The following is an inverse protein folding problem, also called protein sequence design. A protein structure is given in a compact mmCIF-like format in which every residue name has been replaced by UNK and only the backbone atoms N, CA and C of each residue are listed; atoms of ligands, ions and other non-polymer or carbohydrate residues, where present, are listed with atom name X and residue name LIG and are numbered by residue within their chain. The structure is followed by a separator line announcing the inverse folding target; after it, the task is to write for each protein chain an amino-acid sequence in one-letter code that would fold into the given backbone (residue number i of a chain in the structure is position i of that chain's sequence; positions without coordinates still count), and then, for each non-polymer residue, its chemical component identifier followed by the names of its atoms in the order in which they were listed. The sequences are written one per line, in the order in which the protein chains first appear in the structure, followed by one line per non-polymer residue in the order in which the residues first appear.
data_IF_043437421153
#
_entry.id   IF_043437421153
#
_cell.length_a   1.000
_cell.length_b   1.000
_cell.length_c   1.000
_cell.angle_alpha   90.00
_cell.angle_beta   90.00
_cell.angle_gamma   90.00
#
_symmetry.space_group_name_H-M   'P 1'
#
loop_
_entity.id
_entity.type
_entity.pdbx_description
1 polymer ?
#
# COMPACT_ATOMS: atom_id res chain seq x y z
N UNK A 1 -19.21 -43.07 17.44
CA UNK A 1 -20.23 -42.98 17.81
C UNK A 1 -20.96 -42.75 18.70
N UNK A 2 -21.44 -41.20 18.87
CA UNK A 2 -22.72 -41.02 19.46
C UNK A 2 -23.55 -39.81 18.76
N UNK A 3 -24.49 -40.07 18.34
CA UNK A 3 -25.56 -39.34 17.76
C UNK A 3 -26.16 -38.62 18.74
N UNK A 4 -26.41 -37.37 18.82
CA UNK A 4 -27.08 -36.66 19.43
C UNK A 4 -28.22 -36.18 18.76
N UNK A 5 -29.50 -36.16 19.45
CA UNK A 5 -30.93 -36.32 18.37
C UNK A 5 -31.29 -34.97 18.00
N UNK A 6 -31.69 -34.07 17.29
CA UNK A 6 -31.97 -32.68 17.49
C UNK A 6 -33.63 -32.62 17.84
N UNK A 7 -33.60 -33.41 19.19
CA UNK A 7 -35.21 -33.54 20.05
C UNK A 7 -34.69 -32.22 21.27
N UNK A 8 -33.64 -31.46 21.49
CA UNK A 8 -33.56 -31.45 22.75
C UNK A 8 -33.51 -29.42 22.80
N UNK A 9 -33.64 -29.16 21.36
CA UNK A 9 -33.64 -28.09 20.78
C UNK A 9 -34.57 -26.96 21.19
N UNK A 10 -36.17 -27.66 20.76
CA UNK A 10 -37.40 -27.37 20.84
C UNK A 10 -38.01 -27.10 21.84
N UNK A 11 -37.76 -28.02 23.23
CA UNK A 11 -38.56 -27.53 24.78
C UNK A 11 -38.05 -26.50 25.54
N UNK A 12 -36.70 -26.20 25.57
CA UNK A 12 -36.36 -24.58 25.90
C UNK A 12 -36.65 -23.62 25.41
N UNK A 13 -37.77 -23.52 24.29
CA UNK A 13 -38.17 -22.55 23.96
C UNK A 13 -39.84 -22.23 24.03
N UNK A 14 -40.49 -22.96 24.89
CA UNK A 14 -41.21 -23.23 25.61
C UNK A 14 -41.93 -22.76 26.39
N UNK A 15 -40.72 -22.04 27.44
CA UNK A 15 -40.96 -21.48 29.16
C UNK A 15 -40.68 -20.03 29.11
N UNK A 16 -40.89 -19.36 27.95
CA UNK A 16 -40.56 -17.62 28.82
C UNK A 16 -41.67 -16.68 27.38
N UNK A 17 -42.58 -16.74 27.70
CA UNK A 17 -44.05 -15.54 27.78
C UNK A 17 -44.32 -15.21 28.88
N UNK A 18 -43.86 -13.95 29.07
CA UNK A 18 -44.28 -12.84 30.25
C UNK A 18 -45.82 -12.63 29.63
N UNK A 19 -46.74 -12.83 30.50
CA UNK A 19 -48.28 -11.97 30.39
C UNK A 19 -48.38 -10.78 30.70
N UNK A 20 -48.82 -10.30 29.67
CA UNK A 20 -48.97 -8.78 29.45
C UNK A 20 -50.26 -8.74 29.97
N UNK A 21 -50.56 -7.85 31.01
CA UNK A 21 -52.03 -7.74 31.53
C UNK A 21 -52.39 -6.84 30.89
N UNK A 22 -53.65 -6.66 30.28
CA UNK A 22 -54.41 -5.12 30.23
C UNK A 22 -55.13 -4.68 31.47
N UNK A 23 -54.30 -3.35 31.88
CA UNK A 23 -55.42 -3.01 32.40
C UNK A 23 -56.22 -1.93 31.82
N UNK A 24 -57.20 -2.13 32.33
CA UNK A 24 -58.57 -1.58 31.62
C UNK A 24 -58.62 -0.22 32.57
N UNK A 25 -58.46 0.77 31.90
CA UNK A 25 -58.75 2.42 32.37
C UNK A 25 -60.37 2.58 32.24
N UNK A 26 -60.96 2.90 33.84
CA UNK A 26 -62.05 3.37 33.70
C UNK A 26 -62.20 4.90 33.27
N UNK A 27 -63.06 5.23 32.35
CA UNK A 27 -63.31 7.04 32.43
C UNK A 27 -63.78 7.55 33.15
N UNK A 28 -63.70 8.28 33.93
CA UNK A 28 -63.88 9.35 34.40
C UNK A 28 -64.39 10.62 34.04
N UNK A 29 -65.14 10.79 33.64
CA UNK A 29 -66.21 12.51 33.65
C UNK A 29 -65.65 12.92 34.73
N UNK A 30 -65.35 14.10 34.52
CA UNK A 30 -65.46 15.33 35.34
C UNK A 30 -65.28 16.79 34.55
N UNK A 31 -66.52 17.77 34.44
CA UNK A 31 -66.42 18.71 33.41
C UNK A 31 -65.78 20.19 34.93
N UNK A 32 -65.61 21.05 33.58
CA UNK A 32 -65.00 22.50 33.90
C UNK A 32 -64.44 22.88 35.09
N UNK A 33 -62.80 23.34 34.06
CA UNK A 33 -63.32 24.74 34.54
C UNK A 33 -62.09 25.54 33.69
N UNK A 34 -62.06 26.39 32.82
CA UNK A 34 -61.49 28.10 32.44
C UNK A 34 -59.86 28.26 32.19
N UNK A 35 -59.95 28.29 31.00
CA UNK A 35 -59.30 29.42 30.62
C UNK A 35 -57.59 29.47 31.73
N UNK A 36 -56.46 28.93 30.81
CA UNK A 36 -55.41 29.85 30.50
C UNK A 36 -54.87 29.49 28.81
N UNK A 37 -54.95 29.90 27.86
CA UNK A 37 -54.39 29.45 26.74
C UNK A 37 -52.98 29.92 27.26
N UNK A 38 -51.94 29.04 27.40
CA UNK A 38 -50.63 29.67 27.55
C UNK A 38 -49.96 28.86 26.09
N UNK A 39 -49.93 29.55 25.15
CA UNK A 39 -49.40 28.89 23.97
C UNK A 39 -47.94 29.57 24.42
N UNK A 40 -47.18 28.54 24.58
CA UNK A 40 -45.49 28.36 24.74
C UNK A 40 -45.29 28.29 23.10
N UNK A 41 -45.08 29.46 23.16
CA UNK A 41 -44.40 30.29 21.26
C UNK A 41 -42.83 30.05 21.67
N UNK A 42 -42.35 28.33 22.07
CA UNK A 42 -41.45 28.41 21.78
C UNK A 42 -40.68 28.92 20.84
N UNK A 43 -39.30 29.81 21.02
CA UNK A 43 -39.13 30.69 20.05
C UNK A 43 -38.10 30.23 18.75
N UNK A 44 -39.09 29.97 17.66
CA UNK A 44 -38.55 29.45 16.71
C UNK A 44 -36.95 30.03 16.70
N UNK A 45 -36.13 28.75 16.44
CA UNK A 45 -34.84 29.46 16.14
C UNK A 45 -34.71 29.91 15.09
N UNK A 46 -33.92 30.83 14.76
CA UNK A 46 -33.90 31.85 13.45
C UNK A 46 -33.08 31.05 12.34
N UNK A 47 -33.62 31.31 10.99
CA UNK A 47 -32.70 30.88 10.22
C UNK A 47 -31.27 30.83 10.31
N UNK A 48 -30.46 31.95 10.39
CA UNK A 48 -29.39 32.27 10.02
C UNK A 48 -28.73 31.06 11.31
N UNK A 49 -29.44 30.93 12.77
CA UNK A 49 -28.91 30.23 13.80
C UNK A 49 -29.09 28.80 13.15
N UNK A 50 -30.13 28.04 12.93
CA UNK A 50 -30.10 26.66 11.84
C UNK A 50 -28.57 26.76 10.56
N UNK A 51 -28.36 27.44 10.51
CA UNK A 51 -27.53 27.36 9.19
C UNK A 51 -26.07 27.64 10.08
N UNK A 52 -26.28 28.68 10.72
CA UNK A 52 -25.08 28.63 11.98
C UNK A 52 -24.29 26.52 12.49
N UNK A 53 -25.83 26.83 12.99
CA UNK A 53 -25.29 24.99 13.58
C UNK A 53 -25.22 23.92 12.49
N UNK A 54 -25.88 24.05 11.44
CA UNK A 54 -25.40 22.98 9.97
C UNK A 54 -24.12 23.11 9.67
N UNK A 55 -23.36 24.32 9.70
CA UNK A 55 -22.00 24.69 9.08
C UNK A 55 -20.95 24.06 10.48
N UNK A 56 -21.29 24.65 12.16
CA UNK A 56 -20.98 23.68 12.91
C UNK A 56 -20.53 22.18 12.75
N UNK A 57 -21.96 21.21 12.69
CA UNK A 57 -22.09 20.15 12.38
C UNK A 57 -21.01 19.74 11.13
N UNK A 58 -21.44 20.48 10.19
CA UNK A 58 -20.28 19.92 9.04
C UNK A 58 -18.81 20.06 8.79
N UNK A 59 -18.38 21.06 9.91
CA UNK A 59 -16.98 21.16 10.33
C UNK A 59 -16.24 20.44 11.33
N UNK A 60 -17.18 20.01 12.11
CA UNK A 60 -16.72 18.82 13.26
C UNK A 60 -16.72 17.37 12.34
N UNK A 61 -17.48 17.38 11.48
CA UNK A 61 -18.20 15.72 10.75
C UNK A 61 -16.34 15.73 9.88
N UNK A 62 -15.88 17.09 9.29
CA UNK A 62 -14.76 16.80 8.41
C UNK A 62 -13.45 16.78 9.04
N UNK A 63 -13.30 17.66 10.61
CA UNK A 63 -12.11 17.35 11.34
C UNK A 63 -11.79 15.91 11.70
N UNK A 64 -13.52 15.48 12.37
CA UNK A 64 -13.16 13.96 12.88
C UNK A 64 -12.80 13.21 11.47
N UNK A 65 -13.38 12.91 10.27
CA UNK A 65 -12.75 12.43 9.05
C UNK A 65 -10.90 12.06 9.09
N UNK A 66 -11.09 13.75 9.41
CA UNK A 66 -9.51 14.38 8.90
C UNK A 66 -8.70 13.25 10.13
N UNK A 67 -9.04 13.30 11.44
CA UNK A 67 -8.73 12.87 12.25
C UNK A 67 -8.20 11.20 12.67
N UNK A 68 -9.10 10.91 11.99
CA UNK A 68 -9.66 9.21 11.95
C UNK A 68 -8.55 9.09 10.53
N UNK A 69 -8.73 9.68 9.53
CA UNK A 69 -7.70 9.07 8.41
C UNK A 69 -6.54 9.32 9.05
N UNK A 70 -5.81 10.49 9.48
CA UNK A 70 -4.83 10.24 10.17
C UNK A 70 -4.19 9.38 11.35
N UNK A 71 -5.10 9.29 12.01
CA UNK A 71 -5.28 8.43 13.36
C UNK A 71 -4.82 6.86 12.68
N UNK A 72 -5.62 6.36 11.57
CA UNK A 72 -5.51 4.93 10.59
C UNK A 72 -4.13 4.78 10.00
N UNK A 73 -3.84 6.16 9.37
CA UNK A 73 -2.36 6.26 8.62
C UNK A 73 -1.34 6.23 9.67
N UNK A 74 -1.29 6.26 10.97
CA UNK A 74 -0.44 6.66 11.93
C UNK A 74 0.06 5.32 12.92
N UNK A 75 -0.97 4.18 12.99
CA UNK A 75 -1.20 3.50 13.70
C UNK A 75 0.08 2.29 13.07
N UNK A 76 1.10 2.08 14.56
CA UNK A 76 1.63 1.37 14.41
C UNK A 76 0.72 -0.13 14.72
N UNK A 77 1.13 -1.58 13.76
CA UNK A 77 0.91 -2.54 13.87
C UNK A 77 1.69 -3.18 14.77
N UNK A 78 1.53 -3.87 16.26
CA UNK A 78 2.29 -4.43 17.34
C UNK A 78 1.29 -5.59 17.26
N UNK A 79 0.54 -5.63 16.16
CA UNK A 79 -0.15 -7.55 15.85
C UNK A 79 0.70 -7.72 14.76
N UNK A 80 1.03 -8.98 14.36
CA UNK A 80 0.79 -9.77 13.02
C UNK A 80 0.67 -11.36 13.09
N UNK A 81 -0.11 -11.27 12.23
CA UNK A 81 -0.38 -13.13 12.17
C UNK A 81 0.48 -13.21 10.92
N UNK A 82 1.65 -14.64 11.42
CA UNK A 82 1.99 -15.34 10.58
C UNK A 82 1.26 -16.00 9.45
N UNK A 83 1.31 -15.90 8.27
CA UNK A 83 0.48 -16.59 7.46
C UNK A 83 1.18 -17.60 6.94
N UNK A 84 2.38 -17.39 6.82
CA UNK A 84 3.25 -18.55 6.13
C UNK A 84 5.06 -18.50 7.04
N UNK A 85 5.78 -19.23 7.05
CA UNK A 85 6.91 -19.16 7.35
C UNK A 85 8.01 -20.06 6.24
N UNK A 86 8.92 -19.85 5.48
CA UNK A 86 9.52 -20.36 5.09
C UNK A 86 10.99 -20.33 5.41
N UNK A 87 11.83 -21.97 5.78
CA UNK A 87 12.97 -21.51 6.12
C UNK A 87 14.19 -21.38 5.29
N UNK A 88 15.12 -20.41 5.46
CA UNK A 88 15.79 -20.33 4.13
C UNK A 88 16.90 -21.12 4.56
N UNK A 89 17.20 -21.89 3.96
CA UNK A 89 18.44 -22.67 4.18
C UNK A 89 20.01 -22.35 3.31
N UNK A 90 20.86 -22.19 3.74
CA UNK A 90 22.16 -21.83 3.24
C UNK A 90 22.51 -20.32 3.05
N UNK A 91 23.94 -20.30 2.81
CA UNK A 91 24.76 -18.75 2.35
C UNK A 91 24.19 -17.81 1.99
N UNK A 92 23.17 -17.64 1.18
CA UNK A 92 22.34 -17.01 0.76
C UNK A 92 21.97 -15.91 1.23
N UNK A 93 22.26 -14.52 1.28
CA UNK A 93 21.78 -13.49 1.79
C UNK A 93 20.72 -13.10 0.68
N UNK A 94 19.21 -12.97 1.25
CA UNK A 94 18.36 -12.43 0.13
C UNK A 94 17.91 -11.39 0.42
N UNK A 95 17.65 -10.35 -0.41
CA UNK A 95 16.96 -9.17 -0.22
C UNK A 95 15.54 -9.26 -0.05
N UNK A 96 14.38 -8.88 0.33
CA UNK A 96 13.14 -8.81 0.20
C UNK A 96 12.65 -7.46 -0.13
N UNK A 97 12.17 -7.61 -1.15
CA UNK A 97 11.30 -5.94 -1.99
C UNK A 97 10.42 -6.47 -1.55
N UNK A 98 9.41 -5.15 -1.18
CA UNK A 98 7.72 -5.62 -2.19
C UNK A 98 7.60 -4.60 -3.16
N UNK A 99 7.32 -5.81 -4.23
CA UNK A 99 6.70 -4.97 -5.83
C UNK A 99 5.42 -5.80 -5.77
N UNK A 100 4.75 -4.51 -6.13
CA UNK A 100 3.12 -4.16 -6.31
C UNK A 100 2.26 -5.01 -4.88
N UNK A 101 1.64 -6.15 -4.82
CA UNK A 101 0.75 -6.51 -4.29
C UNK A 101 1.61 -7.57 -3.28
N UNK A 102 2.99 -8.27 -3.94
CA UNK A 102 3.65 -9.83 -3.41
C UNK A 102 5.31 -8.96 -3.49
N UNK A 103 6.08 -9.96 -3.16
CA UNK A 103 7.53 -10.18 -2.32
C UNK A 103 7.95 -10.12 -3.96
N UNK A 104 9.08 -9.56 -3.96
CA UNK A 104 10.00 -9.96 -4.73
C UNK A 104 11.48 -10.45 -3.31
N UNK A 105 12.14 -11.74 -3.86
CA UNK A 105 13.54 -12.66 -3.24
C UNK A 105 14.54 -12.74 -4.34
N UNK A 106 15.33 -11.66 -3.78
CA UNK A 106 16.51 -11.60 -4.40
C UNK A 106 17.50 -11.98 -4.44
N UNK A 107 18.08 -12.72 -4.68
CA UNK A 107 19.72 -13.73 -4.57
C UNK A 107 20.27 -13.32 -5.56
N UNK A 108 21.85 -13.73 -5.13
CA UNK A 108 23.05 -13.76 -5.90
C UNK A 108 23.17 -14.72 -7.41
N UNK A 109 21.87 -15.59 -7.18
CA UNK A 109 22.21 -16.95 -8.41
C UNK A 109 20.02 -16.85 -8.84
N UNK A 110 19.51 -15.34 -8.54
CA UNK A 110 18.15 -15.23 -9.52
C UNK A 110 17.50 -14.05 -8.56
N UNK A 111 16.55 -14.38 -8.70
CA UNK A 111 14.58 -13.90 -8.59
C UNK A 111 13.55 -14.71 -8.44
N UNK A 112 13.14 -14.90 -7.20
CA UNK A 112 11.66 -15.11 -7.24
C UNK A 112 10.44 -13.97 -6.77
N UNK A 113 9.17 -14.11 -7.70
CA UNK A 113 8.24 -13.26 -7.13
C UNK A 113 7.31 -14.39 -6.16
N UNK A 114 6.79 -14.08 -5.07
CA UNK A 114 6.01 -14.58 -4.07
C UNK A 114 5.02 -14.32 -3.46
N UNK A 115 3.78 -14.54 -3.79
CA UNK A 115 2.50 -14.47 -3.44
C UNK A 115 2.27 -14.25 -2.22
N UNK A 116 1.62 -13.34 -1.61
CA UNK A 116 0.90 -13.75 -0.54
C UNK A 116 0.97 -14.81 0.51
N UNK A 117 0.46 -15.66 -0.17
CA UNK A 117 0.46 -17.25 0.44
C UNK A 117 1.73 -18.01 0.35
N UNK A 118 2.96 -17.08 0.16
CA UNK A 118 4.56 -17.70 0.22
C UNK A 118 4.53 -18.81 -1.25
N UNK A 119 3.44 -18.77 -1.98
CA UNK A 119 3.93 -19.60 -3.38
C UNK A 119 4.69 -18.94 -4.12
N UNK A 120 5.57 -19.69 -4.99
CA UNK A 120 6.06 -19.20 -6.23
C UNK A 120 5.77 -18.48 -7.49
N UNK A 121 5.31 -17.66 -7.51
CA UNK A 121 4.60 -17.22 -9.01
C UNK A 121 5.37 -17.28 -10.59
N UNK A 122 6.67 -17.09 -9.82
CA UNK A 122 7.57 -16.89 -11.23
C UNK A 122 9.20 -16.74 -10.72
N UNK A 123 9.97 -17.36 -11.19
CA UNK A 123 11.48 -17.47 -10.90
C UNK A 123 12.41 -17.02 -12.17
N UNK A 124 13.69 -16.51 -11.84
CA UNK A 124 14.17 -16.30 -13.16
C UNK A 124 15.74 -16.30 -12.30
N UNK A 125 17.15 -17.34 -13.14
CA UNK A 125 17.99 -17.72 -12.57
C UNK A 125 19.11 -16.46 -13.33
N UNK A 126 20.06 -16.07 -12.48
CA UNK A 126 20.99 -15.06 -13.10
C UNK A 126 22.44 -15.60 -12.20
N UNK A 127 23.10 -14.67 -12.61
CA UNK A 127 24.47 -14.95 -11.40
C UNK A 127 25.25 -13.33 -11.45
N UNK A 128 25.04 -12.84 -10.25
CA UNK A 128 25.19 -11.60 -9.78
C UNK A 128 26.38 -11.78 -8.55
N UNK A 129 27.42 -10.71 -8.42
CA UNK A 129 27.78 -10.82 -7.31
C UNK A 129 27.24 -9.64 -6.27
N UNK A 130 27.35 -8.68 -6.93
CA UNK A 130 26.63 -7.47 -5.88
C UNK A 130 25.54 -6.82 -6.53
N UNK A 131 24.09 -7.18 -5.80
CA UNK A 131 22.71 -7.01 -6.76
C UNK A 131 22.45 -5.49 -5.95
N UNK A 132 22.01 -4.75 -6.55
CA UNK A 132 20.95 -3.49 -6.34
C UNK A 132 19.61 -4.11 -6.62
N UNK A 133 18.55 -4.27 -5.68
CA UNK A 133 16.94 -4.14 -6.60
C UNK A 133 16.70 -2.92 -6.44
N UNK A 134 16.03 -2.53 -6.98
CA UNK A 134 14.79 -1.33 -7.24
C UNK A 134 13.82 -1.13 -8.07
N UNK A 135 12.25 -1.09 -6.91
CA UNK A 135 11.63 -1.53 -7.45
C UNK A 135 10.27 -0.24 -7.54
N UNK A 136 9.48 0.36 -8.64
CA UNK A 136 8.35 1.32 -8.62
C UNK A 136 6.94 0.40 -8.85
N UNK A 137 6.37 -0.04 -8.46
CA UNK A 137 4.80 -0.29 -8.44
C UNK A 137 4.44 -1.36 -9.39
N UNK A 138 4.46 -0.95 -10.89
CA UNK A 138 4.25 -1.86 -12.11
C UNK A 138 5.73 -2.64 -12.40
N UNK A 139 7.10 -2.14 -12.26
CA UNK A 139 8.31 -2.81 -12.62
C UNK A 139 9.21 -2.87 -11.61
N UNK A 140 9.90 -3.27 -11.59
CA UNK A 140 11.77 -3.58 -10.81
C UNK A 140 12.57 -4.01 -11.76
N UNK A 141 14.10 -3.68 -11.42
CA UNK A 141 15.31 -3.45 -12.08
C UNK A 141 15.92 -4.39 -11.02
N UNK A 142 17.01 -5.15 -11.58
CA UNK A 142 18.27 -5.96 -10.50
C UNK A 142 19.38 -5.79 -11.47
N UNK A 143 20.35 -4.71 -10.97
CA UNK A 143 22.01 -4.51 -11.20
C UNK A 143 22.48 -5.33 -10.70
N UNK A 144 23.76 -5.85 -11.03
CA UNK A 144 25.34 -5.71 -10.75
C UNK A 144 25.95 -5.23 -10.54
N UNK A 145 26.16 -4.26 -9.36
CA UNK A 145 26.98 -3.44 -8.61
C UNK A 145 28.29 -3.65 -8.97
N UNK A 146 29.40 -3.00 -9.52
CA UNK A 146 30.58 -2.90 -10.04
C UNK A 146 30.58 -4.36 -11.36
N UNK A 147 29.63 -4.51 -11.63
CA UNK A 147 29.39 -5.89 -13.34
C UNK A 147 28.40 -4.76 -13.81
N UNK A 148 27.89 -5.45 -14.86
CA UNK A 148 27.26 -5.10 -15.97
C UNK A 148 25.88 -5.17 -16.52
N UNK A 149 25.75 -6.53 -15.79
CA UNK A 149 24.19 -7.08 -16.05
C UNK A 149 23.43 -6.24 -15.29
N UNK A 150 21.74 -5.61 -16.47
CA UNK A 150 20.60 -5.70 -15.18
C UNK A 150 19.46 -6.32 -16.22
N UNK A 151 18.93 -6.62 -15.10
CA UNK A 151 17.44 -7.17 -15.60
C UNK A 151 16.08 -6.53 -15.29
N UNK A 152 15.08 -6.59 -15.91
CA UNK A 152 13.83 -5.94 -15.91
C UNK A 152 12.66 -6.73 -15.48
N UNK A 153 11.69 -6.48 -14.37
CA UNK A 153 11.29 -7.90 -14.52
C UNK A 153 9.98 -6.38 -13.96
N UNK A 154 8.55 -7.34 -14.45
CA UNK A 154 6.83 -6.78 -14.20
C UNK A 154 6.62 -8.29 -13.51
N UNK A 155 4.87 -7.88 -13.49
CA UNK A 155 3.86 -8.65 -12.54
C UNK A 155 4.17 -10.50 -13.40
N UNK A 156 4.53 -10.46 -14.71
CA UNK A 156 4.24 -10.98 -15.47
C UNK A 156 5.80 -12.23 -15.40
N UNK A 157 6.94 -11.71 -15.11
CA UNK A 157 8.20 -12.04 -15.35
C UNK A 157 9.51 -11.65 -15.64
N UNK A 158 10.28 -11.82 -15.87
CA UNK A 158 10.86 -11.10 -16.79
C UNK A 158 10.48 -10.38 -18.01
N UNK A 159 10.76 -9.17 -18.38
CA UNK A 159 10.81 -8.12 -19.63
C UNK A 159 11.96 -8.28 -20.14
N UNK A 160 13.27 -7.73 -19.92
CA UNK A 160 14.40 -7.65 -20.76
C UNK A 160 16.01 -7.63 -19.93
N UNK A 161 16.33 -8.23 -20.62
CA UNK A 161 18.03 -7.97 -19.66
C UNK A 161 19.02 -7.56 -21.14
N UNK A 162 19.97 -6.68 -20.15
CA UNK A 162 21.14 -6.38 -21.15
C UNK A 162 22.37 -6.34 -20.16
N UNK A 163 23.38 -6.33 -20.92
CA UNK A 163 24.63 -6.58 -20.44
C UNK A 163 25.51 -4.94 -20.91
N UNK A 164 25.59 -4.18 -20.01
CA UNK A 164 25.99 -2.64 -20.09
C UNK A 164 27.78 -2.40 -20.74
N UNK A 165 28.03 -1.43 -21.50
CA UNK A 165 29.40 -1.19 -21.85
C UNK A 165 30.40 -1.06 -20.78
N UNK A 166 30.11 -0.27 -19.26
CA UNK A 166 31.01 -0.01 -18.00
C UNK A 166 30.11 -0.48 -17.03
N UNK A 167 30.34 -0.42 -15.87
CA UNK A 167 30.52 -1.02 -14.31
C UNK A 167 29.62 -0.41 -13.93
N UNK A 168 28.45 -0.95 -13.24
CA UNK A 168 27.19 0.13 -12.63
C UNK A 168 27.37 0.26 -11.34
N UNK A 169 26.98 1.64 -10.92
CA UNK A 169 27.23 1.93 -9.77
C UNK A 169 26.18 2.26 -9.09
N UNK A 170 24.89 2.75 -9.53
CA UNK A 170 23.29 2.82 -9.28
C UNK A 170 22.96 2.63 -10.14
N UNK A 171 21.38 1.94 -9.78
CA UNK A 171 20.22 2.39 -10.46
C UNK A 171 18.73 2.69 -9.83
N UNK A 172 17.94 3.06 -10.63
CA UNK A 172 16.46 3.51 -10.59
C UNK A 172 15.73 3.28 -11.85
N UNK A 173 14.44 3.06 -11.33
CA UNK A 173 13.37 2.52 -11.90
C UNK A 173 12.39 3.44 -11.78
N UNK A 174 11.24 3.80 -12.93
CA UNK A 174 10.07 3.85 -13.20
C UNK A 174 8.61 2.89 -13.30
N UNK A 175 7.79 3.48 -13.02
CA UNK A 175 6.52 2.58 -12.65
C UNK A 175 6.54 1.92 -14.40
N UNK A 176 6.69 2.18 -15.62
CA UNK A 176 6.56 1.70 -16.54
C UNK A 176 7.71 0.92 -16.88
N UNK A 177 9.02 0.88 -16.26
CA UNK A 177 9.75 0.31 -16.82
C UNK A 177 11.09 1.11 -17.41
N UNK A 178 11.35 2.06 -17.61
CA UNK A 178 11.99 3.06 -18.20
C UNK A 178 13.11 2.57 -16.87
N UNK A 179 14.41 2.94 -16.88
CA UNK A 179 15.22 2.49 -16.01
C UNK A 179 16.37 3.42 -16.55
N UNK A 180 17.13 3.68 -15.20
CA UNK A 180 18.48 4.66 -15.79
C UNK A 180 19.60 4.42 -14.52
N UNK A 181 20.42 3.96 -14.98
CA UNK A 181 21.83 3.80 -14.13
C UNK A 181 23.22 4.74 -14.41
N UNK A 182 23.81 4.79 -13.35
CA UNK A 182 25.32 5.26 -13.51
C UNK A 182 25.97 3.87 -13.72
N UNK A 183 27.15 4.35 -14.74
CA UNK A 183 27.92 3.76 -15.30
C UNK A 183 29.27 4.58 -15.01
N UNK A 184 30.57 3.54 -14.55
CA UNK A 184 31.69 4.18 -13.96
C UNK A 184 32.75 3.61 -15.50
N UNK A 185 33.57 4.52 -16.21
CA UNK A 185 34.32 4.27 -16.59
C UNK A 185 35.62 4.81 -16.69
N UNK A 186 36.71 4.50 -17.09
CA UNK A 186 38.40 4.75 -16.60
C UNK A 186 38.39 6.14 -16.31
N UNK A 187 37.87 7.38 -17.67
CA UNK A 187 38.06 8.44 -17.20
C UNK A 187 37.07 8.89 -17.14
N UNK A 188 35.55 8.73 -17.31
CA UNK A 188 34.18 9.48 -17.19
C UNK A 188 33.52 8.48 -16.60
N UNK A 189 31.96 9.01 -16.37
CA UNK A 189 31.04 8.68 -15.70
C UNK A 189 29.80 8.72 -17.08
N UNK A 190 29.00 7.90 -17.03
CA UNK A 190 27.95 7.91 -17.68
C UNK A 190 26.76 7.93 -16.83
N UNK A 191 25.10 8.53 -17.17
CA UNK A 191 24.49 8.52 -16.58
C UNK A 191 23.35 8.18 -18.01
N UNK A 192 22.83 7.07 -18.41
CA UNK A 192 22.13 6.29 -19.48
C UNK A 192 20.55 5.70 -18.73
N UNK A 193 19.62 6.61 -19.63
CA UNK A 193 18.37 6.04 -19.33
C UNK A 193 18.10 5.01 -20.44
N UNK A 194 17.51 3.64 -20.24
CA UNK A 194 16.19 2.76 -21.00
C UNK A 194 15.24 3.17 -20.96
N UNK A 195 14.05 2.12 -22.07
CA UNK A 195 13.00 2.00 -21.84
C UNK A 195 13.36 0.26 -21.44
N UNK A 196 11.47 -0.02 -20.69
CA UNK A 196 11.71 -1.45 -20.18
C UNK A 196 11.95 -2.58 -21.28
N UNK A 197 12.12 -2.69 -22.86
CA UNK A 197 13.09 -3.07 -23.67
C UNK A 197 14.29 -3.20 -23.63
N UNK A 198 15.07 -2.67 -23.03
CA UNK A 198 16.17 -2.13 -23.08
C UNK A 198 17.03 -1.33 -23.97
N UNK A 199 16.11 -0.69 -24.66
CA UNK A 199 16.31 0.22 -25.70
C UNK A 199 17.03 1.86 -25.14
N UNK A 200 18.16 1.83 -25.64
CA UNK A 200 18.56 3.40 -24.89
C UNK A 200 17.37 4.57 -25.80
N UNK A 201 17.32 5.98 -24.28
CA UNK A 201 16.70 6.62 -24.82
C UNK A 201 17.45 7.93 -23.99
N UNK A 202 18.35 7.62 -23.95
CA UNK A 202 19.37 8.80 -23.07
C UNK A 202 20.52 8.39 -22.58
N UNK A 203 21.35 9.24 -23.04
CA UNK A 203 23.34 8.86 -22.79
C UNK A 203 23.22 10.59 -22.60
N UNK A 204 24.11 10.72 -20.94
CA UNK A 204 25.11 11.69 -20.75
C UNK A 204 26.17 11.32 -20.08
N UNK A 205 27.06 12.24 -20.29
CA UNK A 205 28.65 11.96 -20.22
C UNK A 205 28.83 13.02 -19.20
N UNK A 206 29.59 12.38 -18.23
CA UNK A 206 29.87 13.65 -17.48
C UNK A 206 31.85 12.64 -17.22
N UNK A 207 32.00 14.13 -16.56
CA UNK A 207 33.91 13.91 -16.54
C UNK A 207 33.68 14.35 -15.05
N UNK A 208 34.77 14.39 -14.28
CA UNK A 208 35.60 14.92 -12.87
C UNK A 208 36.00 15.76 -13.01
N UNK A 209 36.38 16.62 -14.63
CA UNK A 209 36.64 18.03 -13.81
C UNK A 209 35.83 19.14 -14.16
N UNK A 210 35.18 18.68 -14.98
CA UNK A 210 33.46 19.47 -15.46
C UNK A 210 32.29 19.36 -14.74
N UNK A 211 31.85 18.31 -14.17
CA UNK A 211 30.60 17.61 -13.89
C UNK A 211 30.65 17.21 -12.67
N UNK A 212 31.96 16.71 -11.57
CA UNK A 212 32.32 15.80 -10.92
C UNK A 212 31.40 14.42 -11.11
N UNK A 213 31.66 13.59 -10.15
CA UNK A 213 31.19 12.17 -10.29
C UNK A 213 29.61 12.05 -9.41
N UNK A 214 28.89 11.76 -10.40
CA UNK A 214 26.92 11.41 -10.29
C UNK A 214 27.35 10.50 -9.08
N UNK A 215 27.00 10.98 -8.20
CA UNK A 215 26.59 10.16 -6.86
C UNK A 215 25.33 9.39 -6.75
N UNK A 216 24.11 10.06 -6.92
CA UNK A 216 23.00 9.45 -6.47
C UNK A 216 22.27 9.59 -8.27
N UNK A 217 21.05 8.61 -8.37
CA UNK A 217 19.99 8.86 -9.76
C UNK A 217 18.55 8.84 -8.56
N UNK A 218 17.67 9.79 -9.04
CA UNK A 218 16.43 9.06 -9.31
C UNK A 218 15.15 9.55 -10.39
N UNK A 219 14.46 8.34 -10.65
CA UNK A 219 13.70 9.26 -11.69
C UNK A 219 12.19 8.75 -11.04
N UNK A 220 11.48 9.95 -12.31
CA UNK A 220 10.26 10.38 -11.67
C UNK A 220 9.05 8.87 -12.00
N UNK A 221 8.23 8.55 -11.28
CA UNK A 221 6.89 7.71 -11.52
C UNK A 221 6.77 7.82 -13.12
N UNK A 222 6.49 8.80 -13.50
CA UNK A 222 6.02 9.13 -14.49
C UNK A 222 7.40 8.29 -15.48
N UNK A 223 8.58 8.75 -15.44
CA UNK A 223 9.86 8.27 -16.28
C UNK A 223 9.98 9.21 -16.82
N UNK A 224 9.58 10.85 -16.49
CA UNK A 224 9.58 12.19 -17.43
C UNK A 224 10.99 12.80 -17.07
N UNK A 225 11.33 12.68 -15.69
CA UNK A 225 12.13 13.57 -15.15
C UNK A 225 13.23 12.50 -14.56
N UNK A 226 14.17 13.06 -14.59
CA UNK A 226 16.03 12.47 -14.23
C UNK A 226 16.30 13.65 -12.95
N UNK A 227 16.82 12.96 -11.64
CA UNK A 227 18.00 13.91 -10.79
C UNK A 227 18.70 13.33 -10.82
N UNK A 228 19.81 13.79 -10.42
CA UNK A 228 21.07 13.14 -10.40
C UNK A 228 21.79 14.50 -8.72
N UNK A 229 22.38 13.73 -8.28
CA UNK A 229 23.68 14.53 -7.34
C UNK A 229 25.00 14.36 -7.29
#
# INVERSE_FOLDING_TARGET
RYSMTKETTEELNKKRKPAFGKRRFEKQDRTQDTDSNIIEVTPGMSGRLKLLILLLVILIAAVTIVSVRRYISTREYRAYDVVTSTETSGDNIANYVLFSDNVLKVTKDGVSYIDQSGNTVWDCSYSMKMRQVVGNGGCAAVADLNGRDVYVFNKSGKVSNQTLNYDITNIDVAAQGVYVVILSGEKENYINAYDKDSKSIYEMKTSIENSGYPLDIAISDDGAKLFTS
#
